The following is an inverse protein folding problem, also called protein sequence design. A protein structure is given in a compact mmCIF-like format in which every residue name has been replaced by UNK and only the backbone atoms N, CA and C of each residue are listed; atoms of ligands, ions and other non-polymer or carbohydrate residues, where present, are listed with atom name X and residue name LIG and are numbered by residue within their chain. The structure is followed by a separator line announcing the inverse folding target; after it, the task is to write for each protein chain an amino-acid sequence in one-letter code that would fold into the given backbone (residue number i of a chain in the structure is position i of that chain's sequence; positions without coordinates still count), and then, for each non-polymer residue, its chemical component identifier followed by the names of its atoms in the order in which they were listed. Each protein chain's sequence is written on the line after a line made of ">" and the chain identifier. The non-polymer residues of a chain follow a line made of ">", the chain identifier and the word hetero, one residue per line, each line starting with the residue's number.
data_IF_338159639642
#
_entry.id   IF_338159639642
#
_cell.length_a   1.000
_cell.length_b   1.000
_cell.length_c   1.000
_cell.angle_alpha   90.00
_cell.angle_beta   90.00
_cell.angle_gamma   90.00
#
_symmetry.space_group_name_H-M   'P 1'
#
loop_
_entity.id
_entity.type
_entity.pdbx_description
1 polymer ?
#
# COMPACT_ATOMS: atom_id res chain seq x y z
N UNK A 1 -25.57 -15.29 -37.61
CA UNK A 1 -26.46 -14.50 -36.85
C UNK A 1 -25.44 -13.93 -35.80
N UNK A 2 -24.88 -12.67 -36.41
CA UNK A 2 -24.34 -11.93 -35.05
C UNK A 2 -24.48 -11.55 -34.19
N UNK A 3 -24.61 -11.77 -32.90
CA UNK A 3 -25.10 -10.94 -31.70
C UNK A 3 -24.52 -9.81 -31.55
N UNK A 4 -24.63 -8.61 -32.12
CA UNK A 4 -23.74 -7.77 -31.69
C UNK A 4 -24.60 -6.66 -30.24
N UNK A 5 -24.43 -7.33 -29.09
CA UNK A 5 -25.25 -6.60 -27.99
C UNK A 5 -24.15 -5.54 -27.34
N UNK A 6 -24.59 -4.22 -28.48
CA UNK A 6 -23.63 -2.75 -27.58
C UNK A 6 -24.66 -2.71 -26.60
N UNK A 7 -24.31 -2.97 -25.67
CA UNK A 7 -25.13 -1.97 -24.01
C UNK A 7 -24.63 -0.86 -24.23
N UNK A 8 -25.83 0.22 -25.10
CA UNK A 8 -26.41 1.84 -24.84
C UNK A 8 -26.15 2.15 -23.35
N UNK A 9 -25.21 2.01 -22.92
CA UNK A 9 -25.37 2.95 -21.43
C UNK A 9 -25.73 4.53 -21.73
N UNK A 10 -27.06 4.75 -21.96
CA UNK A 10 -27.20 7.03 -21.35
C UNK A 10 -27.35 6.96 -20.08
N UNK A 11 -25.87 7.06 -19.69
CA UNK A 11 -25.95 7.41 -18.92
C UNK A 11 -26.26 9.00 -18.05
N UNK A 12 -27.00 9.60 -17.50
CA UNK A 12 -27.12 10.79 -16.62
C UNK A 12 -26.38 11.12 -16.11
N UNK A 13 -24.99 11.69 -16.64
CA UNK A 13 -23.97 11.95 -15.76
C UNK A 13 -24.52 13.03 -14.88
N UNK A 14 -24.63 12.73 -13.66
CA UNK A 14 -24.62 13.99 -12.61
C UNK A 14 -22.69 14.85 -12.74
N UNK A 15 -22.98 15.76 -13.84
CA UNK A 15 -21.80 16.43 -13.66
C UNK A 15 -21.07 16.55 -12.11
N UNK A 16 -20.29 15.78 -11.33
CA UNK A 16 -19.38 16.55 -10.51
C UNK A 16 -18.30 17.01 -11.21
N UNK A 17 -18.00 18.55 -11.31
CA UNK A 17 -17.16 19.19 -11.61
C UNK A 17 -16.01 18.67 -11.20
N UNK A 18 -15.37 18.09 -12.52
CA UNK A 18 -13.69 17.89 -12.57
C UNK A 18 -13.20 19.23 -12.61
N UNK A 19 -12.47 19.46 -11.60
CA UNK A 19 -11.52 20.49 -11.57
C UNK A 19 -10.50 19.88 -12.28
N UNK A 20 -10.50 20.76 -13.53
CA UNK A 20 -8.78 20.17 -14.82
C UNK A 20 -7.89 20.47 -13.73
N UNK A 21 -7.38 18.89 -13.63
CA UNK A 21 -5.87 19.45 -13.17
C UNK A 21 -4.75 19.49 -14.00
N UNK A 22 -3.43 19.53 -13.69
CA UNK A 22 -2.33 20.90 -14.69
C UNK A 22 -2.06 19.40 -15.31
N UNK A 23 -1.48 19.41 -16.75
CA UNK A 23 -0.85 18.52 -17.96
C UNK A 23 -0.05 17.64 -16.56
N UNK A 24 -0.73 16.47 -16.37
CA UNK A 24 -0.54 15.25 -15.27
C UNK A 24 1.34 14.75 -16.23
N UNK A 25 2.00 14.54 -14.71
CA UNK A 25 3.00 13.37 -14.92
C UNK A 25 1.98 12.21 -15.36
N UNK A 26 3.07 11.34 -16.77
CA UNK A 26 2.03 10.29 -17.16
C UNK A 26 2.17 9.08 -15.84
N UNK A 27 1.03 8.68 -15.96
CA UNK A 27 0.96 7.76 -14.60
C UNK A 27 0.98 6.57 -15.40
N UNK A 28 1.60 6.38 -16.73
CA UNK A 28 1.40 5.14 -17.62
C UNK A 28 0.19 4.34 -17.68
N UNK A 29 0.26 3.07 -17.46
CA UNK A 29 -1.02 2.37 -17.35
C UNK A 29 -1.67 1.97 -16.20
N UNK A 30 -1.62 3.04 -15.46
CA UNK A 30 -2.11 3.50 -14.43
C UNK A 30 -2.84 5.04 -14.30
N UNK A 31 -2.53 5.26 -15.22
CA UNK A 31 -3.76 6.57 -15.56
C UNK A 31 -5.11 6.64 -16.37
N UNK A 32 -5.65 5.65 -16.10
CA UNK A 32 -6.92 5.03 -16.67
C UNK A 32 -8.08 5.88 -15.42
N UNK A 33 -9.02 6.59 -15.84
CA UNK A 33 -10.18 6.80 -14.89
C UNK A 33 -11.25 5.35 -14.87
N UNK A 34 -12.03 5.17 -13.77
CA UNK A 34 -13.13 4.69 -13.26
C UNK A 34 -14.59 5.41 -13.70
N UNK A 35 -15.37 5.57 -13.42
CA UNK A 35 -17.02 5.86 -13.36
C UNK A 35 -18.09 4.54 -12.32
N UNK A 36 -18.59 5.34 -11.52
CA UNK A 36 -19.43 4.70 -10.71
C UNK A 36 -20.70 5.11 -11.56
N UNK A 37 -21.56 3.60 -11.70
CA UNK A 37 -23.04 3.73 -12.83
C UNK A 37 -23.43 2.62 -11.74
N UNK A 38 -24.75 2.89 -12.11
CA UNK A 38 -26.31 2.31 -11.22
C UNK A 38 -25.74 1.01 -11.79
N UNK A 39 -26.05 -0.16 -10.60
CA UNK A 39 -26.08 -1.84 -11.22
C UNK A 39 -27.62 -1.78 -11.87
N UNK A 40 -27.88 -2.65 -12.82
CA UNK A 40 -29.32 -3.13 -13.15
C UNK A 40 -28.84 -4.37 -14.45
N UNK A 41 -29.98 -4.57 -15.04
CA UNK A 41 -29.99 -5.96 -15.63
C UNK A 41 -31.07 -5.21 -16.67
N UNK A 42 -31.12 -5.79 -17.89
CA UNK A 42 -32.31 -5.24 -18.72
C UNK A 42 -33.20 -6.57 -19.01
N UNK A 43 -34.46 -6.56 -18.89
CA UNK A 43 -35.54 -7.23 -18.93
C UNK A 43 -35.86 -7.86 -20.32
N UNK A 44 -35.55 -9.16 -20.24
CA UNK A 44 -35.75 -9.78 -21.81
C UNK A 44 -36.83 -10.02 -22.47
N UNK A 45 -38.10 -9.52 -21.47
CA UNK A 45 -39.14 -9.31 -22.24
C UNK A 45 -39.62 -7.92 -22.71
N UNK A 46 -39.43 -7.12 -22.21
CA UNK A 46 -39.76 -5.60 -22.53
C UNK A 46 -38.05 -4.71 -22.92
N UNK A 47 -37.21 -4.99 -22.95
CA UNK A 47 -35.57 -4.38 -22.55
C UNK A 47 -35.71 -3.65 -21.96
N UNK A 48 -36.61 -3.55 -21.28
CA UNK A 48 -36.14 -2.28 -20.30
C UNK A 48 -35.26 -2.46 -19.08
N UNK A 49 -34.23 -1.25 -19.08
CA UNK A 49 -33.44 -1.61 -17.65
C UNK A 49 -34.48 -1.64 -16.50
N UNK A 50 -34.12 -2.72 -15.42
CA UNK A 50 -34.39 -2.54 -14.40
C UNK A 50 -32.94 -2.52 -13.60
N UNK A 51 -33.14 -1.48 -12.26
CA UNK A 51 -31.77 -1.07 -11.34
C UNK A 51 -32.08 -1.96 -10.57
N UNK A 52 -30.78 -2.38 -9.79
CA UNK A 52 -30.65 -2.83 -8.63
C UNK A 52 -30.48 -2.40 -7.74
N UNK A 53 -31.70 -2.32 -6.82
CA UNK A 53 -31.73 -1.16 -5.45
C UNK A 53 -29.88 -1.60 -4.51
N UNK A 54 -29.71 -0.21 -4.34
CA UNK A 54 -28.33 0.07 -3.59
C UNK A 54 -27.15 -1.00 -3.86
N UNK A 55 -27.06 -0.80 -5.37
CA UNK A 55 -25.79 -1.33 -5.97
C UNK A 55 -25.28 -0.81 -7.17
N UNK A 56 -24.22 -0.86 -6.83
CA UNK A 56 -23.59 0.10 -8.39
C UNK A 56 -22.28 -0.35 -8.95
N UNK A 57 -21.93 0.17 -10.32
CA UNK A 57 -20.65 -0.94 -10.66
C UNK A 57 -19.80 0.15 -10.65
N UNK A 58 -18.32 -0.34 -10.61
CA UNK A 58 -17.50 0.44 -11.15
C UNK A 58 -16.50 0.02 -12.26
N UNK A 59 -17.40 1.06 -13.72
CA UNK A 59 -16.70 0.76 -14.58
C UNK A 59 -15.45 1.74 -15.23
N UNK A 60 -14.12 1.16 -15.84
CA UNK A 60 -13.36 1.72 -16.60
C UNK A 60 -13.65 2.48 -17.46
N UNK A 61 -13.48 3.85 -17.59
CA UNK A 61 -14.04 5.43 -18.29
C UNK A 61 -13.67 4.94 -19.90
N UNK A 62 -12.68 4.14 -20.51
CA UNK A 62 -11.99 4.23 -21.51
C UNK A 62 -12.50 2.83 -22.54
N UNK A 63 -12.95 1.79 -21.59
CA UNK A 63 -13.14 0.72 -22.60
C UNK A 63 -14.35 0.38 -21.67
N UNK A 64 -15.37 0.93 -20.87
CA UNK A 64 -16.70 0.11 -20.77
C UNK A 64 -16.10 -0.96 -19.65
N UNK A 65 -15.10 -1.51 -19.29
CA UNK A 65 -15.11 -2.38 -18.59
C UNK A 65 -15.35 -2.53 -17.18
N UNK A 66 -16.34 -3.39 -16.87
CA UNK A 66 -16.36 -3.55 -14.99
C UNK A 66 -15.63 -4.17 -14.16
N UNK A 67 -15.26 -3.32 -13.29
CA UNK A 67 -14.52 -3.90 -12.19
C UNK A 67 -15.37 -4.86 -10.96
N UNK A 68 -16.32 -4.22 -10.36
CA UNK A 68 -16.76 -4.79 -9.23
C UNK A 68 -17.92 -4.00 -9.37
N UNK A 69 -19.10 -4.63 -8.72
CA UNK A 69 -20.31 -4.18 -7.85
C UNK A 69 -20.14 -3.72 -6.58
N UNK A 70 -20.54 -2.51 -6.14
CA UNK A 70 -20.43 -1.91 -4.89
C UNK A 70 -21.74 -1.70 -4.05
N UNK A 71 -21.59 -1.12 -3.09
CA UNK A 71 -22.43 -0.56 -2.46
C UNK A 71 -22.49 1.05 -2.78
N UNK A 72 -23.55 1.56 -2.36
CA UNK A 72 -23.99 3.24 -1.96
C UNK A 72 -22.96 3.80 -0.73
N UNK A 73 -22.53 3.09 0.11
CA UNK A 73 -21.30 3.65 1.00
C UNK A 73 -19.91 3.13 0.21
N UNK A 74 -19.35 3.15 -0.94
CA UNK A 74 -18.27 3.00 -1.14
C UNK A 74 -17.80 4.00 -1.67
N UNK A 75 -16.26 4.98 -1.70
CA UNK A 75 -15.94 5.87 -2.20
C UNK A 75 -14.85 5.32 -3.30
N UNK A 76 -14.93 5.60 -4.52
CA UNK A 76 -14.17 5.28 -5.36
C UNK A 76 -12.86 6.35 -5.70
N UNK A 77 -11.63 6.45 -5.38
CA UNK A 77 -11.09 6.67 -5.47
C UNK A 77 -9.81 6.15 -6.53
N UNK A 78 -9.77 7.46 -8.06
CA UNK A 78 -9.16 7.06 -9.22
C UNK A 78 -7.60 6.84 -8.66
N UNK A 79 -6.86 6.02 -9.69
CA UNK A 79 -5.62 6.06 -9.23
C UNK A 79 -4.79 6.93 -9.64
N UNK A 80 -5.04 7.88 -10.61
CA UNK A 80 -4.58 9.10 -10.92
C UNK A 80 -4.66 10.37 -9.77
N UNK A 81 -6.16 10.14 -8.63
CA UNK A 81 -5.82 11.02 -7.73
C UNK A 81 -5.22 10.58 -6.28
N UNK A 82 -4.98 9.00 -6.06
CA UNK A 82 -4.46 8.65 -5.21
C UNK A 82 -2.90 8.71 -5.62
N UNK A 83 -2.47 9.01 -6.73
CA UNK A 83 -0.85 9.59 -7.21
C UNK A 83 -0.84 11.01 -6.62
N UNK A 84 -1.75 12.16 -7.14
CA UNK A 84 -1.90 13.36 -7.46
C UNK A 84 -1.84 13.49 -5.66
N UNK A 85 -2.74 12.69 -4.93
CA UNK A 85 -2.46 13.29 -3.71
C UNK A 85 -0.82 12.86 -3.10
N UNK A 86 -0.12 11.74 -2.91
CA UNK A 86 1.14 11.43 -2.67
C UNK A 86 1.94 12.85 -3.52
N UNK A 87 1.69 13.48 -4.51
CA UNK A 87 2.39 14.30 -4.88
C UNK A 87 2.47 15.48 -4.24
N UNK A 88 1.08 15.89 -3.79
CA UNK A 88 0.39 17.03 -3.40
C UNK A 88 1.86 16.84 -2.02
N UNK A 89 1.76 15.71 -1.15
CA UNK A 89 1.90 15.59 0.28
C UNK A 89 3.84 15.43 0.18
N UNK A 90 4.29 15.22 -1.04
CA UNK A 90 6.12 15.30 -1.09
C UNK A 90 6.29 16.88 -1.59
N UNK A 91 5.46 17.59 -1.98
CA UNK A 91 5.80 18.93 -2.60
C UNK A 91 5.19 19.46 -1.24
N UNK A 92 4.56 19.43 0.21
CA UNK A 92 4.19 20.10 0.94
C UNK A 92 5.51 19.53 2.59
N UNK A 93 6.11 18.46 1.90
CA UNK A 93 7.02 17.45 3.22
C UNK A 93 8.14 18.54 3.11
N UNK A 94 8.70 19.21 2.66
CA UNK A 94 10.06 20.33 2.35
C UNK A 94 11.06 19.01 1.53
N UNK A 95 11.05 17.93 1.19
CA UNK A 95 11.74 16.92 0.52
C UNK A 95 12.57 17.54 -0.49
N UNK A 96 13.84 17.36 -0.62
CA UNK A 96 14.65 17.87 -1.82
C UNK A 96 14.10 15.93 -2.39
N UNK A 97 13.54 16.41 -3.54
CA UNK A 97 13.17 15.56 -4.57
C UNK A 97 13.98 15.91 -5.89
N UNK A 98 15.22 15.93 -5.99
CA UNK A 98 16.54 16.36 -6.86
C UNK A 98 16.20 14.75 -7.23
N UNK A 99 16.58 14.27 -8.15
CA UNK A 99 16.23 12.77 -8.83
C UNK A 99 15.33 11.91 -8.80
N UNK A 100 14.22 12.51 -7.84
CA UNK A 100 13.31 11.49 -6.98
C UNK A 100 12.95 10.79 -8.73
N UNK A 101 12.76 9.32 -8.11
CA UNK A 101 12.57 8.60 -9.08
C UNK A 101 11.06 8.02 -8.96
N UNK A 102 10.12 7.85 -10.05
CA UNK A 102 8.41 7.21 -10.04
C UNK A 102 8.64 6.02 -10.37
N UNK A 103 7.82 4.76 -10.29
CA UNK A 103 7.62 4.14 -10.60
C UNK A 103 6.15 3.36 -10.55
N UNK A 104 5.32 3.42 -11.33
CA UNK A 104 3.76 2.95 -11.07
C UNK A 104 3.54 1.46 -12.00
N UNK A 105 2.88 0.91 -10.85
CA UNK A 105 2.27 -0.78 -11.43
C UNK A 105 1.08 -0.93 -11.08
N UNK A 106 0.79 -1.63 -12.01
CA UNK A 106 -0.80 -2.56 -11.79
C UNK A 106 -0.86 -3.81 -11.90
N UNK A 107 -1.92 -4.74 -10.85
CA UNK A 107 -2.12 -5.62 -11.34
C UNK A 107 -3.81 -5.80 -10.77
N UNK A 108 -4.24 -7.41 -11.48
CA UNK A 108 -5.61 -7.45 -11.40
C UNK A 108 -6.02 -6.85 -11.96
N UNK A 109 -5.31 -6.47 -13.50
CA UNK A 109 -5.71 -6.00 -14.67
C UNK A 109 -6.43 -4.57 -14.45
N UNK A 110 -5.65 -3.62 -13.73
CA UNK A 110 -5.94 -2.31 -13.41
C UNK A 110 -6.99 -2.46 -12.26
N UNK A 111 -7.38 -3.29 -11.96
CA UNK A 111 -7.78 -2.83 -10.45
C UNK A 111 -7.36 -2.83 -9.35
N UNK A 112 -5.77 -2.86 -9.11
CA UNK A 112 -4.66 -2.24 -8.10
C UNK A 112 -3.91 -1.68 -8.34
N UNK A 113 -3.53 -0.84 -7.92
CA UNK A 113 -2.26 -0.06 -8.62
C UNK A 113 -1.27 0.60 -7.69
N UNK A 114 -0.02 0.30 -7.71
CA UNK A 114 0.99 1.02 -6.10
C UNK A 114 2.34 2.23 -7.41
N UNK A 115 2.30 3.25 -6.57
CA UNK A 115 2.94 4.30 -7.12
C UNK A 115 4.19 3.90 -5.70
N UNK A 116 5.11 4.07 -6.48
CA UNK A 116 7.06 4.13 -5.36
C UNK A 116 7.32 5.70 -5.87
N UNK A 117 7.77 6.11 -4.60
CA UNK A 117 8.33 7.58 -5.17
C UNK A 117 9.41 7.20 -4.08
N UNK A 118 11.36 7.15 -4.77
CA UNK A 118 12.04 6.94 -4.34
C UNK A 118 12.88 8.80 -4.30
N UNK A 119 13.45 8.69 -3.11
CA UNK A 119 14.72 10.19 -2.93
C UNK A 119 16.11 9.73 -2.74
N UNK A 120 16.54 10.10 -3.84
CA UNK A 120 17.60 9.44 -3.98
C UNK A 120 18.74 10.12 -2.75
N UNK A 121 18.42 11.50 -2.70
CA UNK A 121 19.02 12.62 -1.88
C UNK A 121 18.96 12.13 -0.12
N UNK A 122 17.93 11.39 -0.21
CA UNK A 122 17.76 10.81 1.05
C UNK A 122 18.01 9.95 1.71
N UNK A 123 19.51 9.30 1.36
CA UNK A 123 20.00 7.90 1.55
C UNK A 123 20.70 8.36 2.53
N UNK A 124 21.22 7.32 3.37
CA UNK A 124 22.06 7.28 4.32
C UNK A 124 22.58 5.78 4.95
N UNK A 125 23.95 5.90 5.21
CA UNK A 125 24.45 4.71 5.37
C UNK A 125 24.51 4.19 6.82
N UNK A 126 23.89 3.31 7.45
CA UNK A 126 23.26 2.96 8.54
C UNK A 126 24.29 1.80 9.22
N UNK A 127 24.96 1.35 8.50
CA UNK A 127 26.22 0.47 8.79
C UNK A 127 27.03 0.35 7.41
N UNK A 128 28.22 -0.28 7.46
CA UNK A 128 29.11 -0.40 6.29
C UNK A 128 28.85 -1.31 5.53
N UNK A 129 28.79 -0.71 4.44
CA UNK A 129 27.72 -1.29 3.19
C UNK A 129 26.28 -1.83 2.89
N UNK A 130 25.63 -0.94 4.40
CA UNK A 130 24.08 -0.98 4.70
C UNK A 130 23.34 0.38 4.92
N UNK A 131 23.08 0.59 3.03
CA UNK A 131 22.80 2.26 3.18
C UNK A 131 20.99 1.90 2.85
N UNK A 132 20.21 2.74 3.12
CA UNK A 132 18.71 2.93 3.61
C UNK A 132 18.20 4.60 2.84
N UNK A 133 17.12 3.80 1.49
CA UNK A 133 17.11 5.11 1.45
C UNK A 133 15.47 5.68 1.80
N UNK A 134 15.11 6.96 1.65
CA UNK A 134 13.53 7.08 1.62
C UNK A 134 12.76 7.03 0.67
N UNK A 135 11.34 6.38 1.15
CA UNK A 135 10.61 5.84 0.00
C UNK A 135 9.19 6.49 0.25
N UNK A 136 8.51 6.45 -0.23
CA UNK A 136 6.61 6.95 -0.15
C UNK A 136 6.24 5.87 -1.26
N UNK A 137 5.32 5.10 -0.66
CA UNK A 137 4.60 4.14 -1.49
C UNK A 137 2.99 4.71 -1.55
N UNK A 138 2.38 4.72 -2.48
CA UNK A 138 0.76 4.53 -2.74
C UNK A 138 0.76 3.13 -3.05
N UNK A 139 -0.55 2.79 -2.43
CA UNK A 139 -1.62 1.87 -2.87
C UNK A 139 -2.76 1.74 -2.67
N UNK A 140 -3.52 1.43 -3.74
CA UNK A 140 -4.86 1.76 -4.21
C UNK A 140 -6.02 0.60 -5.02
N UNK A 141 -6.82 0.36 -4.50
CA UNK A 141 -8.01 -0.23 -5.34
C UNK A 141 -8.75 0.13 -6.27
N UNK A 142 -9.48 -0.13 -7.34
CA UNK A 142 -10.85 0.40 -7.70
C UNK A 142 -11.87 -0.67 -6.95
N UNK A 143 -11.66 -1.73 -6.81
CA UNK A 143 -12.48 -2.81 -6.19
C UNK A 143 -13.15 -2.97 -4.51
N UNK A 144 -11.87 -1.93 -4.10
CA UNK A 144 -11.77 -1.94 -2.84
C UNK A 144 -11.30 -3.12 -2.52
N UNK A 145 -10.42 -4.65 -3.01
CA UNK A 145 -9.77 -5.33 -2.73
C UNK A 145 -8.91 -4.85 -1.51
N UNK A 146 -8.24 -3.75 -1.70
CA UNK A 146 -7.23 -3.39 -1.21
C UNK A 146 -7.54 -2.10 -0.34
N UNK A 147 -7.28 -1.61 1.26
CA UNK A 147 -7.36 -0.31 1.57
C UNK A 147 -6.52 0.67 1.02
N UNK A 148 -6.99 2.39 0.68
CA UNK A 148 -6.00 3.35 -0.01
C UNK A 148 -5.17 3.43 1.22
N UNK A 149 -3.79 3.61 1.13
CA UNK A 149 -2.92 3.69 1.25
C UNK A 149 -1.64 4.86 1.14
N UNK A 150 -0.79 5.67 2.16
CA UNK A 150 0.10 6.71 1.42
C UNK A 150 1.12 5.98 2.79
N UNK A 151 2.61 5.46 2.53
CA UNK A 151 3.06 5.10 3.56
C UNK A 151 4.52 5.67 3.56
N UNK A 152 5.38 6.42 3.99
CA UNK A 152 6.54 6.72 4.29
C UNK A 152 7.43 5.47 4.45
N UNK A 153 8.29 4.85 4.27
CA UNK A 153 9.15 4.27 5.12
C UNK A 153 10.67 4.10 4.38
N UNK A 154 11.79 3.42 4.68
CA UNK A 154 12.91 3.41 4.41
C UNK A 154 13.31 1.91 3.55
N UNK A 155 13.99 2.22 2.16
CA UNK A 155 14.29 0.97 1.46
C UNK A 155 15.77 0.47 1.85
N UNK A 156 15.94 -0.57 1.92
CA UNK A 156 17.40 -1.39 2.51
C UNK A 156 17.74 -1.70 1.03
N UNK A 157 18.94 -0.99 0.18
CA UNK A 157 19.36 -1.06 -0.76
C UNK A 157 19.96 -2.15 -1.10
N UNK A 158 20.95 -2.94 0.06
CA UNK A 158 21.09 -4.24 0.03
C UNK A 158 20.69 -5.52 -0.21
N UNK A 159 19.00 -5.25 0.04
CA UNK A 159 18.07 -6.33 -0.28
C UNK A 159 17.10 -5.75 -1.76
N UNK A 160 18.13 -7.11 -2.87
CA UNK A 160 17.20 -6.88 -4.44
C UNK A 160 16.08 -7.48 -4.71
N UNK A 161 14.96 -7.48 -3.11
CA UNK A 161 13.73 -7.80 -3.36
C UNK A 161 12.96 -6.73 -3.25
N UNK A 162 13.05 -5.30 -2.88
CA UNK A 162 12.75 -4.36 -3.07
C UNK A 162 11.98 -4.49 -1.30
N UNK A 163 12.01 -5.34 -0.59
CA UNK A 163 11.46 -4.65 0.95
C UNK A 163 11.61 -4.14 1.40
N UNK A 164 11.05 -3.13 2.07
CA UNK A 164 11.18 -2.02 2.89
C UNK A 164 11.19 -2.88 4.46
N UNK A 165 12.51 -2.77 4.55
CA UNK A 165 13.49 -3.11 5.35
C UNK A 165 13.04 -2.88 6.65
N UNK A 166 12.65 -1.54 7.19
CA UNK A 166 12.26 -0.97 7.97
C UNK A 166 11.31 -0.25 8.16
N UNK A 167 10.11 -0.70 9.60
CA UNK A 167 9.32 -0.01 9.49
C UNK A 167 8.63 1.15 8.75
N UNK A 168 7.41 1.35 8.89
CA UNK A 168 6.92 2.19 8.56
C UNK A 168 7.07 3.60 9.06
N UNK A 169 7.75 4.79 8.56
CA UNK A 169 7.73 6.24 8.98
C UNK A 169 6.45 7.04 9.21
N UNK A 170 5.55 6.80 8.73
CA UNK A 170 5.07 7.88 8.80
C UNK A 170 3.34 6.96 7.69
N UNK A 171 2.43 6.78 8.21
CA UNK A 171 1.30 5.73 7.00
C UNK A 171 0.05 6.55 7.53
N UNK A 172 -0.81 6.50 6.45
CA UNK A 172 -2.20 6.77 6.59
C UNK A 172 -3.14 5.70 5.75
N UNK A 173 -3.72 4.96 6.05
CA UNK A 173 -4.57 3.50 5.56
C UNK A 173 -5.96 3.87 6.43
N UNK A 174 -7.00 3.73 4.94
CA UNK A 174 -8.31 4.06 5.18
C UNK A 174 -8.79 2.69 4.14
N UNK A 175 -10.17 2.46 4.80
CA UNK A 175 -10.84 1.77 3.58
C UNK A 175 -11.47 2.63 2.35
N UNK A 176 -12.41 2.26 1.79
CA UNK A 176 -13.04 2.76 0.35
C UNK A 176 -14.62 3.04 0.66
N UNK A 177 -14.76 3.86 1.51
CA UNK A 177 -16.04 4.25 2.57
C UNK A 177 -16.60 5.31 2.17
N UNK A 178 -18.05 6.08 2.14
CA UNK A 178 -17.78 7.23 2.61
C UNK A 178 -17.66 7.89 3.40
N UNK A 179 -16.98 7.58 4.19
CA UNK A 179 -16.04 8.32 4.91
C UNK A 179 -14.16 8.40 4.36
N UNK A 180 -14.13 8.24 3.34
CA UNK A 180 -12.98 8.54 3.28
C UNK A 180 -12.63 9.73 2.27
N UNK A 181 -11.65 10.64 2.89
CA UNK A 181 -11.41 11.70 2.32
C UNK A 181 -9.93 11.57 2.27
N UNK A 182 -9.07 11.23 0.94
CA UNK A 182 -7.63 11.32 0.70
C UNK A 182 -6.80 12.21 1.28
N UNK A 183 -7.86 13.42 1.45
CA UNK A 183 -6.81 14.61 1.44
C UNK A 183 -6.70 14.76 2.69
N UNK A 184 -7.16 14.01 3.98
CA UNK A 184 -6.95 13.90 5.01
C UNK A 184 -5.18 13.12 5.67
N UNK A 185 -4.75 12.74 4.39
CA UNK A 185 -3.35 11.95 4.49
C UNK A 185 -2.14 12.71 4.44
N UNK A 186 -2.53 14.17 4.25
CA UNK A 186 -1.75 15.03 4.31
C UNK A 186 -0.99 15.56 5.24
N UNK A 187 -1.30 16.00 6.62
CA UNK A 187 -1.09 16.32 7.75
C UNK A 187 -0.46 15.56 8.88
N UNK A 188 -0.79 13.96 8.11
CA UNK A 188 0.11 13.03 8.98
C UNK A 188 1.41 12.66 8.67
N UNK A 189 1.49 13.35 7.23
CA UNK A 189 2.87 12.55 6.36
C UNK A 189 3.64 13.95 6.11
N UNK A 190 3.28 15.41 6.58
CA UNK A 190 4.19 16.35 6.89
C UNK A 190 5.68 16.61 6.91
N UNK A 191 5.81 15.84 8.05
CA UNK A 191 6.94 16.10 9.27
C UNK A 191 7.51 14.53 9.22
N UNK A 192 8.07 13.89 7.77
CA UNK A 192 8.39 12.74 6.98
C UNK A 192 9.98 13.31 7.65
N UNK A 193 10.64 14.20 7.36
CA UNK A 193 11.69 14.43 7.27
C UNK A 193 12.60 13.88 8.58
N UNK A 194 11.95 15.01 9.91
CA UNK A 194 12.26 14.72 11.16
C UNK A 194 12.30 13.27 11.54
N UNK A 195 11.26 12.82 11.39
CA UNK A 195 10.77 11.75 11.56
C UNK A 195 11.71 10.18 10.96
N UNK A 196 12.25 10.58 9.76
CA UNK A 196 13.30 9.93 9.01
C UNK A 196 14.58 9.84 9.53
N UNK A 197 15.46 11.36 9.67
CA UNK A 197 16.04 11.73 10.64
C UNK A 197 16.47 11.36 11.57
N UNK A 198 15.92 11.18 13.02
CA UNK A 198 15.69 10.41 14.27
C UNK A 198 15.32 8.95 13.57
N UNK A 199 15.15 8.23 13.10
CA UNK A 199 14.51 6.95 12.69
C UNK A 199 16.69 6.73 12.36
N UNK A 200 16.89 7.37 11.32
CA UNK A 200 18.37 6.86 10.96
C UNK A 200 19.54 7.21 12.05
N UNK A 201 19.12 7.83 12.89
CA UNK A 201 19.91 8.14 14.27
C UNK A 201 19.83 6.79 15.12
N UNK A 202 18.72 6.70 14.96
CA UNK A 202 17.89 5.42 15.98
C UNK A 202 19.39 3.75 15.80
N UNK A 203 19.05 3.93 14.14
CA UNK A 203 19.20 2.96 13.66
C UNK A 203 20.91 2.36 14.02
N UNK A 204 21.66 4.02 13.40
CA UNK A 204 23.06 4.16 13.69
C UNK A 204 23.85 3.53 14.94
N UNK A 205 22.76 3.96 16.29
CA UNK A 205 23.19 3.35 17.34
C UNK A 205 22.78 1.81 17.45
N UNK A 206 22.16 1.48 17.21
CA UNK A 206 21.68 -0.23 16.71
C UNK A 206 23.34 -0.52 16.71
N UNK A 207 23.46 -0.32 15.17
CA UNK A 207 24.96 -0.94 15.06
C UNK A 207 25.86 -1.25 15.59
N UNK A 208 26.19 -0.39 16.92
CA UNK A 208 26.74 -0.17 17.82
C UNK A 208 27.08 -0.65 18.96
N UNK A 209 25.56 -1.31 19.42
CA UNK A 209 24.81 -1.82 20.57
C UNK A 209 25.97 -3.36 20.52
N UNK A 210 26.20 -3.83 21.06
CA UNK A 210 26.51 -5.37 21.16
C UNK A 210 24.98 -5.93 21.62
N UNK A 211 24.65 -7.05 21.20
CA UNK A 211 23.47 -8.16 21.56
C UNK A 211 23.86 -8.81 22.38
N UNK A 212 23.72 -9.86 23.18
CA UNK A 212 23.77 -11.04 24.04
C UNK A 212 22.74 -11.92 22.73
N UNK A 213 23.15 -13.18 22.84
CA UNK A 213 22.43 -14.11 22.26
C UNK A 213 20.75 -14.31 22.54
N UNK A 214 21.08 -14.37 24.26
CA UNK A 214 19.84 -13.99 25.17
C UNK A 214 19.12 -13.21 24.79
N UNK A 215 19.72 -11.93 24.76
CA UNK A 215 18.87 -10.71 24.20
C UNK A 215 18.14 -11.15 22.43
N UNK A 216 19.13 -11.56 22.10
CA UNK A 216 18.92 -11.75 19.98
C UNK A 216 17.56 -12.73 20.34
N UNK A 217 17.81 -13.70 21.35
CA UNK A 217 16.50 -15.02 21.09
C UNK A 217 15.21 -14.21 21.31
N UNK A 218 15.31 -13.13 22.46
CA UNK A 218 14.38 -12.62 23.29
C UNK A 218 13.39 -12.22 22.05
N UNK A 219 14.26 -10.95 21.03
CA UNK A 219 13.73 -10.19 20.67
C UNK A 219 13.17 -10.79 19.26
N UNK A 220 14.06 -12.17 18.75
CA UNK A 220 13.02 -12.67 17.72
C UNK A 220 11.90 -13.43 18.07
N UNK A 221 11.99 -14.16 19.41
CA UNK A 221 10.69 -14.45 20.16
C UNK A 221 9.52 -13.64 19.90
N UNK A 222 9.73 -12.44 20.34
CA UNK A 222 8.95 -10.70 20.60
C UNK A 222 8.02 -10.90 18.97
N UNK A 223 8.83 -11.15 18.11
CA UNK A 223 8.74 -10.88 16.79
C UNK A 223 8.27 -12.14 15.53
N UNK A 224 8.23 -12.44 16.02
CA UNK A 224 7.70 -14.15 15.47
C UNK A 224 7.27 -15.74 16.42
N UNK A 225 6.89 -15.57 17.08
CA UNK A 225 6.02 -16.27 18.03
C UNK A 225 4.56 -15.79 19.26
N UNK A 226 4.04 -16.93 18.75
CA UNK A 226 2.47 -16.63 19.39
C UNK A 226 2.72 -16.47 21.15
N UNK A 227 2.12 -15.88 22.08
CA UNK A 227 2.09 -16.04 23.75
C UNK A 227 2.62 -16.94 23.90
N UNK A 228 2.36 -18.32 23.76
CA UNK A 228 2.51 -19.51 24.12
C UNK A 228 4.26 -20.07 23.90
N UNK A 229 4.56 -19.58 22.51
CA UNK A 229 5.55 -20.35 22.11
C UNK A 229 6.85 -19.28 22.67
N UNK A 230 6.42 -18.21 22.76
CA UNK A 230 6.95 -16.53 23.66
C UNK A 230 7.36 -17.08 25.07
N UNK A 231 6.42 -17.36 25.55
CA UNK A 231 6.82 -18.04 26.96
C UNK A 231 7.83 -19.36 27.41
N UNK A 232 7.35 -20.28 26.59
CA UNK A 232 8.21 -21.59 26.09
C UNK A 232 9.71 -21.03 25.53
N UNK A 233 9.98 -20.31 24.52
CA UNK A 233 11.29 -19.62 24.73
C UNK A 233 12.01 -18.80 25.37
N UNK A 234 11.33 -18.08 26.59
CA UNK A 234 12.01 -17.39 27.58
C UNK A 234 12.36 -18.50 28.76
N UNK A 235 11.25 -19.38 28.84
CA UNK A 235 11.76 -20.25 30.03
C UNK A 235 12.74 -21.15 29.89
N UNK A 236 13.17 -21.55 28.45
CA UNK A 236 14.08 -22.32 28.08
C UNK A 236 15.62 -21.60 27.99
N UNK A 237 15.92 -19.93 27.98
CA UNK A 237 16.99 -19.58 27.80
C UNK A 237 17.65 -19.29 29.90
N UNK A 238 16.75 -19.46 30.44
CA UNK A 238 16.50 -19.12 31.97
C UNK A 238 17.01 -20.94 32.87
N UNK A 239 16.32 -21.77 31.93
CA UNK A 239 17.01 -23.16 31.77
C UNK A 239 18.74 -23.60 31.04
N UNK A 240 19.54 -23.36 31.89
CA UNK A 240 21.21 -23.78 31.03
C UNK A 240 20.80 -24.60 29.60
N UNK A 241 20.89 -24.02 28.72
CA UNK A 241 20.72 -24.59 27.93
C UNK A 241 22.10 -25.73 26.95
N UNK A 242 22.12 -26.40 27.70
CA UNK A 242 22.76 -27.82 27.17
C UNK A 242 22.31 -28.74 26.26
N UNK A 243 21.56 -28.93 24.95
CA UNK A 243 21.00 -29.43 24.53
C UNK A 243 20.80 -29.53 23.18
N UNK A 244 20.77 -30.25 22.01
CA UNK A 244 20.39 -30.66 20.75
C UNK A 244 19.63 -29.59 20.30
N UNK A 245 19.69 -28.34 19.56
CA UNK A 245 18.77 -27.79 18.73
C UNK A 245 18.36 -28.09 17.83
N UNK A 246 18.46 -29.22 17.60
CA UNK A 246 17.60 -30.26 16.21
C UNK A 246 15.94 -30.27 16.89
N UNK A 247 15.88 -30.41 17.77
CA UNK A 247 14.62 -31.63 18.99
C UNK A 247 13.79 -30.15 18.69
N UNK A 248 14.10 -28.92 18.93
CA UNK A 248 13.36 -27.26 19.50
C UNK A 248 12.34 -27.32 18.16
N UNK A 249 10.93 -27.04 19.08
CA UNK A 249 9.49 -26.84 18.07
C UNK A 249 9.58 -25.98 17.57
N UNK A 250 10.52 -24.76 17.73
CA UNK A 250 10.68 -24.12 17.15
C UNK A 250 11.21 -23.78 15.85
N UNK A 251 12.15 -24.94 15.50
CA UNK A 251 12.30 -25.01 14.44
C UNK A 251 11.88 -25.98 13.25
N UNK A 252 10.22 -26.52 13.73
CA UNK A 252 9.41 -26.69 12.60
C UNK A 252 8.50 -26.06 12.84
N UNK A 253 8.40 -24.82 13.54
CA UNK A 253 7.52 -23.70 13.05
C UNK A 253 7.96 -22.62 11.81
N UNK A 254 9.43 -22.27 12.30
CA UNK A 254 10.16 -21.50 11.47
C UNK A 254 10.00 -22.45 9.97
N UNK A 255 10.35 -23.28 9.91
CA UNK A 255 10.05 -24.49 8.74
C UNK A 255 8.60 -24.50 7.78
N UNK A 256 7.77 -24.20 8.77
CA UNK A 256 6.39 -23.99 8.12
C UNK A 256 6.20 -22.39 7.52
N UNK A 257 6.54 -21.71 8.36
CA UNK A 257 6.82 -20.25 7.95
C UNK A 257 7.25 -19.63 6.76
N UNK A 258 8.45 -20.69 6.24
CA UNK A 258 9.25 -20.31 4.83
C UNK A 258 8.78 -21.50 3.43
N UNK A 259 7.74 -22.07 4.15
CA UNK A 259 7.25 -22.42 2.84
C UNK A 259 5.83 -21.98 2.23
#
# INVERSE_FOLDING_TARGET
>A
MEINNIINFEAKANQILLTKVPAEPSYGEAGFNCLVVDAGCRNPVTGSFIEVPDSKFIIREDTGRPFKAVGNDYQLVNHSEAFATAERIIEGSGLDTSGMERDFKISHEGARAFGFYRFPMHREEVALNDTIELQLLVRNSIDGSMRFCIEYGALRLACLNGMTALGSIGKFKRKHTKYLNIHDAVEPLQNVIEVYQSSVETWKRFKDRAVTDSEAITLIADAVATPDIKKFIINSIDSEFSGDVEHCLWHKQLSRAYQ
#
